data_IF_060985232361
#
_entry.id   IF_060985232361
#
_cell.length_a   1.000
_cell.length_b   1.000
_cell.length_c   1.000
_cell.angle_alpha   90.00
_cell.angle_beta   90.00
_cell.angle_gamma   90.00
#
_symmetry.space_group_name_H-M   'P 1'
#
loop_
_entity.id
_entity.type
_entity.pdbx_description
1 polymer ?
#
# COMPACT_ATOMS: atom_id res chain seq x y z
N UNK A 1 21.16 -20.32 -10.20
CA UNK A 1 20.09 -19.23 -10.83
C UNK A 1 18.86 -20.22 -10.40
N UNK A 2 18.52 -21.52 -10.42
CA UNK A 2 17.81 -22.53 -10.08
C UNK A 2 17.59 -22.01 -8.23
N UNK A 3 18.32 -22.14 -7.86
CA UNK A 3 18.15 -22.18 -6.08
C UNK A 3 17.32 -20.85 -5.78
N UNK A 4 17.87 -19.54 -6.38
CA UNK A 4 17.77 -18.29 -6.30
C UNK A 4 16.02 -18.38 -6.91
N UNK A 5 15.72 -18.63 -7.80
CA UNK A 5 14.13 -19.15 -8.53
C UNK A 5 13.46 -19.80 -7.53
N UNK A 6 13.88 -21.03 -7.15
CA UNK A 6 13.03 -22.42 -6.05
C UNK A 6 12.69 -21.14 -4.82
N UNK A 7 13.62 -20.15 -4.36
CA UNK A 7 13.43 -19.64 -2.95
C UNK A 7 12.64 -19.05 -3.12
N UNK A 8 12.63 -17.77 -4.14
CA UNK A 8 11.63 -16.90 -4.51
C UNK A 8 10.31 -17.38 -4.87
N UNK A 9 10.02 -18.70 -5.54
CA UNK A 9 8.53 -19.05 -5.88
C UNK A 9 8.07 -19.84 -4.27
N UNK A 10 8.52 -20.47 -3.37
CA UNK A 10 8.65 -20.98 -2.26
C UNK A 10 8.42 -19.44 -0.89
N UNK A 11 8.86 -18.35 -1.03
CA UNK A 11 8.27 -17.34 -1.04
C UNK A 11 7.54 -16.27 -1.50
N UNK A 12 6.88 -16.47 -2.56
CA UNK A 12 5.86 -16.39 -2.86
C UNK A 12 4.76 -17.43 -2.38
N UNK A 13 4.65 -18.77 -2.57
CA UNK A 13 3.47 -19.64 -2.24
C UNK A 13 3.61 -19.03 -0.52
N UNK A 14 3.95 -19.39 0.12
CA UNK A 14 3.99 -18.59 1.70
C UNK A 14 3.43 -17.74 1.89
N UNK A 15 3.59 -16.28 0.88
CA UNK A 15 3.02 -14.97 1.02
C UNK A 15 1.63 -15.55 0.66
N UNK A 16 1.08 -16.06 -0.07
CA UNK A 16 -0.37 -16.97 -0.58
C UNK A 16 -0.74 -17.23 0.18
N UNK A 17 -0.40 -18.02 1.25
CA UNK A 17 -1.18 -18.62 2.03
C UNK A 17 -1.31 -17.90 3.35
N UNK A 18 -0.49 -16.72 3.56
CA UNK A 18 -0.24 -16.15 4.84
C UNK A 18 -1.97 -14.96 4.49
N UNK A 19 -1.95 -14.33 2.79
CA UNK A 19 -2.93 -13.75 2.79
C UNK A 19 -3.83 -14.41 2.40
N UNK A 20 -4.44 -15.88 2.10
CA UNK A 20 -5.56 -16.77 2.51
C UNK A 20 -6.07 -17.01 4.13
N UNK A 21 -5.19 -17.03 4.92
CA UNK A 21 -5.38 -17.43 5.99
C UNK A 21 -5.32 -15.85 7.01
N UNK A 22 -5.78 -14.38 6.35
CA UNK A 22 -5.53 -13.11 6.60
C UNK A 22 -7.21 -12.73 7.18
N UNK A 23 -7.49 -12.72 8.34
CA UNK A 23 -8.31 -12.56 8.95
C UNK A 23 -8.26 -11.24 9.64
N UNK A 24 -9.51 -10.56 8.95
CA UNK A 24 -9.16 -8.95 9.47
C UNK A 24 -10.34 -8.97 10.89
N UNK A 25 -10.09 -7.90 11.51
CA UNK A 25 -10.76 -7.41 12.68
C UNK A 25 -12.24 -7.42 12.22
N UNK A 26 -13.27 -8.22 13.33
CA UNK A 26 -14.73 -8.21 12.90
C UNK A 26 -15.50 -6.79 13.72
N UNK A 27 -14.77 -6.36 14.57
CA UNK A 27 -15.65 -5.39 15.56
C UNK A 27 -15.38 -4.35 14.77
N UNK A 28 -16.16 -3.12 14.83
CA UNK A 28 -16.37 -2.15 13.84
C UNK A 28 -15.45 -0.99 14.36
N UNK A 29 -15.01 -0.86 15.45
CA UNK A 29 -13.90 -0.03 16.02
C UNK A 29 -12.56 -0.42 15.48
N UNK A 30 -12.12 -1.70 15.73
CA UNK A 30 -11.01 -2.22 14.99
C UNK A 30 -11.15 -2.04 13.98
N UNK A 31 -12.08 -2.83 13.09
CA UNK A 31 -12.05 -2.21 11.53
C UNK A 31 -11.86 -0.75 11.21
N UNK A 32 -12.40 0.23 11.54
CA UNK A 32 -12.43 1.69 11.28
C UNK A 32 -10.98 1.54 11.70
N UNK A 33 -10.24 1.00 12.59
CA UNK A 33 -8.78 1.55 13.48
C UNK A 33 -8.06 0.75 12.14
N UNK A 34 -7.90 -0.16 11.32
CA UNK A 34 -6.85 -0.65 10.86
C UNK A 34 -7.75 0.21 8.90
N UNK A 35 -8.85 0.64 8.79
CA UNK A 35 -8.65 1.62 7.55
C UNK A 35 -8.30 2.82 8.26
N UNK A 36 -8.40 3.57 9.10
CA UNK A 36 -7.52 5.12 9.27
C UNK A 36 -6.19 4.57 8.95
N UNK A 37 -5.34 3.88 9.67
CA UNK A 37 -4.31 3.87 9.66
C UNK A 37 -3.27 3.66 8.34
N UNK A 38 -4.36 2.43 7.74
CA UNK A 38 -4.00 2.32 5.88
C UNK A 38 -4.13 3.52 5.09
N UNK A 39 -4.84 4.83 5.57
CA UNK A 39 -5.56 5.93 4.80
C UNK A 39 -4.06 6.66 5.11
N UNK A 40 -3.46 7.06 6.59
CA UNK A 40 -2.76 7.65 7.24
C UNK A 40 -0.89 7.32 6.69
N UNK A 41 -0.76 5.84 6.37
CA UNK A 41 0.27 5.46 6.13
C UNK A 41 0.70 6.23 4.46
N UNK A 42 -0.34 6.12 4.02
CA UNK A 42 -0.60 6.07 2.34
C UNK A 42 -0.60 7.63 1.46
N UNK A 43 -1.33 8.69 2.72
CA UNK A 43 -1.25 9.84 2.80
C UNK A 43 0.25 10.22 2.95
N UNK A 44 0.84 9.42 4.23
CA UNK A 44 2.47 10.01 4.62
C UNK A 44 3.40 10.03 3.22
N UNK A 45 3.07 8.57 2.29
CA UNK A 45 3.93 8.31 1.50
C UNK A 45 3.65 9.07 0.34
N UNK A 46 2.41 10.05 -0.12
CA UNK A 46 2.04 11.00 -1.15
C UNK A 46 2.56 11.83 -1.05
N UNK A 47 2.35 12.24 0.30
CA UNK A 47 2.99 13.88 0.88
C UNK A 47 4.44 13.50 0.61
N UNK A 48 5.63 12.62 1.05
CA UNK A 48 6.66 12.29 0.79
C UNK A 48 7.39 12.62 -0.85
N UNK A 49 6.47 11.47 -1.67
CA UNK A 49 6.43 11.90 -3.30
C UNK A 49 6.06 13.23 -3.63
N UNK A 50 5.37 14.07 -3.10
CA UNK A 50 5.00 15.24 -3.64
C UNK A 50 6.41 15.93 -2.94
N UNK A 51 6.57 15.69 -2.02
CA UNK A 51 7.91 16.72 -1.87
C UNK A 51 9.03 16.40 -2.66
N UNK A 52 9.60 15.39 -2.81
CA UNK A 52 10.47 14.62 -3.85
C UNK A 52 10.26 15.49 -5.21
N UNK A 53 9.29 15.16 -6.08
CA UNK A 53 8.58 15.62 -7.06
C UNK A 53 8.89 16.86 -7.33
N UNK A 54 8.25 18.07 -6.16
CA UNK A 54 8.99 19.42 -6.05
C UNK A 54 9.93 19.82 -6.44
N UNK A 55 10.61 19.19 -5.43
CA UNK A 55 12.11 19.07 -4.89
C UNK A 55 13.20 19.09 -6.38
N UNK A 56 12.71 18.10 -6.73
CA UNK A 56 13.87 17.30 -8.17
C UNK A 56 12.98 17.78 -9.86
N UNK A 57 11.68 17.34 -9.45
CA UNK A 57 11.19 17.54 -10.97
C UNK A 57 11.17 16.65 -12.16
N UNK A 58 11.86 15.65 -11.50
CA UNK A 58 12.12 14.50 -12.79
C UNK A 58 11.04 13.53 -13.19
N UNK A 59 10.67 13.14 -14.50
CA UNK A 59 9.41 12.40 -15.17
C UNK A 59 9.49 11.10 -13.91
N UNK A 60 10.11 10.76 -13.39
CA UNK A 60 10.14 9.48 -12.55
C UNK A 60 9.42 9.64 -11.27
N UNK A 61 9.90 10.95 -10.71
CA UNK A 61 9.29 11.23 -9.77
C UNK A 61 7.82 11.81 -9.41
N UNK A 62 7.43 12.67 -10.85
CA UNK A 62 6.11 12.33 -10.81
C UNK A 62 5.32 11.44 -10.97
N UNK A 63 5.83 10.23 -11.92
CA UNK A 63 5.36 8.80 -11.87
C UNK A 63 4.96 8.25 -10.53
N UNK A 64 6.02 8.23 -9.73
CA UNK A 64 6.01 8.00 -8.43
C UNK A 64 4.97 8.72 -7.56
N UNK A 65 4.97 9.78 -7.75
CA UNK A 65 3.62 10.65 -7.07
C UNK A 65 2.59 10.00 -7.61
N UNK A 66 2.32 10.09 -9.00
CA UNK A 66 1.08 9.30 -9.51
C UNK A 66 0.39 7.91 -8.70
N UNK A 67 1.53 7.21 -8.69
CA UNK A 67 1.20 5.76 -7.91
C UNK A 67 1.04 6.44 -6.31
N UNK A 68 1.48 7.04 -5.61
CA UNK A 68 1.12 7.10 -4.34
C UNK A 68 -0.14 7.90 -3.89
N UNK A 69 -0.52 8.90 -5.35
CA UNK A 69 -1.40 9.74 -4.77
C UNK A 69 -3.05 8.52 -5.64
N UNK A 70 -2.85 7.95 -6.20
CA UNK A 70 -3.43 6.77 -6.62
C UNK A 70 -4.05 5.46 -5.40
N UNK A 71 -2.91 5.18 -4.67
CA UNK A 71 -3.23 4.50 -3.68
C UNK A 71 -3.74 5.05 -2.95
N UNK A 72 -3.53 6.44 -1.94
CA UNK A 72 -3.89 7.06 -1.58
C UNK A 72 -5.65 7.23 -1.43
N UNK A 73 -6.01 7.61 -2.69
CA UNK A 73 -7.43 7.51 -3.35
C UNK A 73 -8.24 6.23 -3.35
N UNK A 74 -7.48 5.22 -3.45
CA UNK A 74 -8.17 3.87 -3.02
C UNK A 74 -8.38 3.57 -1.49
N UNK A 75 -7.51 3.72 -0.58
CA UNK A 75 -8.25 3.95 0.80
C UNK A 75 -8.85 4.86 1.49
N UNK A 76 -9.53 6.10 0.85
CA UNK A 76 -10.01 6.52 1.37
C UNK A 76 -11.50 6.25 0.46
N UNK A 77 -11.44 5.87 -0.55
CA UNK A 77 -12.73 4.48 -1.12
C UNK A 77 -13.12 3.68 -0.15
N UNK A 78 -12.41 3.04 0.48
CA UNK A 78 -12.23 2.28 1.48
C UNK A 78 -13.30 2.47 2.92
N UNK A 79 -13.04 4.02 2.83
CA UNK A 79 -13.73 4.46 4.56
C UNK A 79 -15.36 4.84 3.50
N UNK A 80 -15.95 4.88 2.61
CA UNK A 80 -17.05 5.27 2.04
C UNK A 80 -17.24 6.27 1.24
N UNK A 81 -18.21 6.87 0.84
CA UNK A 81 -18.33 8.07 0.04
C UNK A 81 -18.67 9.04 1.70
N UNK A 82 -17.91 9.53 1.66
CA UNK A 82 -17.93 11.10 2.17
C UNK A 82 -19.29 11.66 2.03
#
# INVERSE_FOLDING_TARGET
LEAAIGAATAACEDGLKRVEALALPDQPEQAADVLAEGARVTLRRARKALDKARSRGAADDFHDLRKAAKTHGMHLSLLGRL
#
